data_IF_890576614590
#
_entry.id   IF_890576614590
#
_cell.length_a   1.000
_cell.length_b   1.000
_cell.length_c   1.000
_cell.angle_alpha   90.00
_cell.angle_beta   90.00
_cell.angle_gamma   90.00
#
_symmetry.space_group_name_H-M   'P 1'
#
loop_
_entity.id
_entity.type
_entity.pdbx_description
1 polymer ?
#
# COMPACT_ATOMS: atom_id res chain seq x y z
N UNK A 1 -4.13 14.08 -2.39
CA UNK A 1 -2.66 13.91 -2.24
C UNK A 1 -2.33 14.18 -0.94
N UNK A 2 -2.85 14.56 -0.25
CA UNK A 2 -2.75 15.06 1.89
C UNK A 2 -2.34 13.76 2.27
N UNK A 3 -2.97 12.75 1.89
CA UNK A 3 -3.26 11.21 2.68
C UNK A 3 -1.65 10.77 2.42
N UNK A 4 -0.90 11.13 0.74
CA UNK A 4 0.29 10.56 0.60
C UNK A 4 1.56 11.65 1.28
N UNK A 5 1.37 12.68 1.75
CA UNK A 5 2.20 13.67 2.56
C UNK A 5 2.16 13.14 3.69
N UNK A 6 1.26 12.55 4.68
CA UNK A 6 0.85 12.66 5.98
C UNK A 6 1.31 10.92 6.17
N UNK A 7 1.18 9.90 5.20
CA UNK A 7 1.06 8.88 5.37
C UNK A 7 2.95 8.02 5.23
N UNK A 8 3.54 9.02 3.77
CA UNK A 8 4.47 8.29 3.24
C UNK A 8 5.71 9.43 3.35
N UNK A 9 5.56 10.87 3.67
CA UNK A 9 6.48 11.78 3.69
C UNK A 9 6.15 12.77 2.12
N UNK A 10 5.12 12.11 1.20
CA UNK A 10 5.15 12.63 0.01
C UNK A 10 5.00 13.83 -0.54
N UNK A 11 5.83 14.05 -1.73
CA UNK A 11 6.13 15.62 -2.37
C UNK A 11 5.35 15.67 -3.45
N UNK A 12 4.17 16.31 -3.24
CA UNK A 12 3.45 16.41 -4.86
C UNK A 12 4.13 17.89 -5.84
N UNK A 13 4.22 17.44 -6.97
CA UNK A 13 4.46 18.52 -7.96
C UNK A 13 3.39 19.40 -8.60
N UNK A 14 3.22 20.28 -7.83
CA UNK A 14 2.18 21.13 -8.36
C UNK A 14 1.88 21.27 -9.84
N UNK A 15 3.21 21.58 -10.56
CA UNK A 15 3.46 22.03 -11.72
C UNK A 15 2.21 20.82 -12.88
N UNK A 16 3.10 19.46 -12.63
CA UNK A 16 2.20 18.57 -12.82
C UNK A 16 0.89 18.24 -13.51
N UNK A 17 0.15 18.62 -12.70
CA UNK A 17 -1.76 18.94 -12.42
C UNK A 17 -1.62 19.32 -13.79
N UNK A 18 -2.76 18.27 -14.28
CA UNK A 18 -3.22 18.64 -15.44
C UNK A 18 -4.58 18.35 -15.35
N UNK A 19 -5.77 19.02 -15.59
CA UNK A 19 -7.48 18.76 -15.79
C UNK A 19 -7.45 18.51 -16.65
N UNK A 20 -8.24 17.51 -17.28
CA UNK A 20 -9.09 16.83 -18.26
C UNK A 20 -10.55 18.22 -19.03
N UNK A 21 -11.12 18.11 -19.74
CA UNK A 21 -12.54 18.63 -20.77
C UNK A 21 -13.19 18.63 -19.12
N UNK A 22 -13.31 17.93 -18.37
CA UNK A 22 -14.75 17.90 -17.75
C UNK A 22 -14.33 18.05 -16.09
N UNK A 23 -13.17 18.66 -16.05
CA UNK A 23 -12.43 19.26 -14.99
C UNK A 23 -12.08 18.33 -13.46
N UNK A 24 -12.22 17.12 -14.13
CA UNK A 24 -11.11 15.59 -13.22
C UNK A 24 -9.91 16.31 -13.66
N UNK A 25 -9.11 15.67 -12.68
CA UNK A 25 -7.54 15.65 -12.81
C UNK A 25 -7.30 14.05 -13.74
N UNK A 26 -6.69 14.48 -14.77
CA UNK A 26 -6.14 13.50 -15.38
C UNK A 26 -4.35 12.60 -15.20
N UNK A 27 -4.13 13.66 -14.89
CA UNK A 27 -2.47 13.49 -14.33
C UNK A 27 -2.34 14.49 -13.06
N UNK A 28 -1.83 14.09 -12.43
CA UNK A 28 -0.73 14.85 -11.18
C UNK A 28 0.42 13.75 -10.80
N UNK A 29 1.76 14.31 -9.94
CA UNK A 29 2.88 13.51 -9.88
C UNK A 29 3.41 13.62 -8.09
N UNK A 30 3.08 12.58 -7.38
CA UNK A 30 3.41 12.61 -6.38
C UNK A 30 5.26 11.89 -5.84
N UNK A 31 5.89 12.62 -5.08
CA UNK A 31 7.18 11.85 -5.22
C UNK A 31 7.13 10.91 -4.02
N UNK A 32 7.54 9.59 -3.98
CA UNK A 32 7.49 8.86 -2.33
C UNK A 32 9.04 8.21 -2.66
N UNK A 33 9.48 8.83 -1.52
CA UNK A 33 11.22 8.21 -1.57
C UNK A 33 11.80 8.97 -2.94
N UNK A 34 12.07 7.84 -3.52
CA UNK A 34 13.01 7.95 -5.13
C UNK A 34 12.00 7.62 -6.09
N UNK A 35 10.77 7.34 -6.11
CA UNK A 35 9.72 6.90 -6.89
C UNK A 35 8.85 8.14 -7.47
N UNK A 36 8.02 8.02 -8.47
CA UNK A 36 7.19 9.14 -8.81
C UNK A 36 5.81 8.41 -9.12
N UNK A 37 4.82 8.31 -8.43
CA UNK A 37 3.71 8.02 -8.18
C UNK A 37 2.52 9.05 -9.45
N UNK A 38 2.14 8.56 -9.93
CA UNK A 38 1.28 9.51 -10.96
C UNK A 38 -0.43 8.93 -10.60
N UNK A 39 -0.75 9.91 -10.88
CA UNK A 39 -2.59 9.69 -10.30
C UNK A 39 -3.57 10.48 -11.07
N UNK A 40 -3.96 10.00 -10.95
CA UNK A 40 -5.72 10.55 -11.71
C UNK A 40 -6.92 10.29 -10.53
N UNK A 41 -8.06 11.01 -11.18
CA UNK A 41 -9.66 10.85 -10.65
C UNK A 41 -10.07 10.22 -11.61
N UNK A 42 -11.08 9.01 -10.90
CA UNK A 42 -11.94 7.90 -11.58
C UNK A 42 -12.79 8.68 -12.14
N UNK A 43 -13.27 8.06 -13.55
CA UNK A 43 -14.23 9.24 -14.12
C UNK A 43 -15.47 8.52 -13.90
N UNK A 44 -16.77 8.32 -13.89
CA UNK A 44 -17.82 8.29 -13.08
C UNK A 44 -18.70 7.24 -14.02
N UNK A 45 -18.07 6.75 -15.04
CA UNK A 45 -18.41 5.88 -16.14
C UNK A 45 -17.88 4.51 -15.84
N UNK A 46 -15.96 4.62 -15.42
CA UNK A 46 -15.35 3.87 -15.12
C UNK A 46 -15.97 2.54 -14.22
N UNK A 47 -14.77 1.63 -14.53
CA UNK A 47 -15.53 0.21 -13.81
C UNK A 47 -14.46 0.31 -12.36
N UNK A 48 -14.61 -0.03 -11.12
CA UNK A 48 -14.14 0.36 -10.01
C UNK A 48 -12.69 -0.71 -10.02
N UNK A 49 -11.50 -0.14 -10.25
CA UNK A 49 -10.15 -0.52 -10.43
C UNK A 49 -9.76 -0.30 -9.34
N UNK A 50 -9.41 -1.28 -8.25
CA UNK A 50 -8.71 -0.57 -7.49
C UNK A 50 -6.44 -0.36 -7.73
N UNK A 51 -6.00 0.50 -7.43
CA UNK A 51 -4.41 0.47 -7.45
C UNK A 51 -4.04 -0.51 -6.40
N UNK A 52 -3.04 -1.42 -6.89
CA UNK A 52 -2.47 -2.38 -6.33
C UNK A 52 -1.00 -1.86 -6.40
N UNK A 53 -0.62 -1.20 -4.84
CA UNK A 53 1.09 -0.34 -4.71
C UNK A 53 1.91 -0.83 -4.19
N UNK A 54 3.10 -1.12 -4.68
CA UNK A 54 4.66 -1.66 -3.20
C UNK A 54 5.27 -0.42 -3.16
N UNK A 55 5.66 -0.23 -2.28
CA UNK A 55 6.54 0.98 -1.82
C UNK A 55 7.69 0.55 -0.43
N UNK A 56 8.93 0.19 -0.75
CA UNK A 56 9.78 0.47 0.09
C UNK A 56 9.84 1.20 1.42
N UNK A 57 10.16 1.36 2.41
CA UNK A 57 9.77 2.11 3.42
C UNK A 57 10.91 1.69 4.40
N UNK A 58 10.89 3.02 5.30
CA UNK A 58 12.42 2.89 6.37
C UNK A 58 11.63 2.11 7.94
N UNK A 59 9.97 1.81 8.03
CA UNK A 59 9.56 1.24 8.94
C UNK A 59 8.12 1.02 8.93
N UNK A 60 7.68 -0.64 8.51
CA UNK A 60 5.91 -0.72 8.00
C UNK A 60 5.26 -0.18 9.64
N UNK A 61 6.14 -0.16 10.60
CA UNK A 61 4.95 0.11 11.84
C UNK A 61 4.69 1.94 11.81
N UNK A 62 5.66 2.26 11.94
CA UNK A 62 5.04 4.38 11.97
C UNK A 62 4.22 4.27 10.54
N UNK A 63 4.50 3.48 9.34
CA UNK A 63 3.46 4.14 8.16
C UNK A 63 2.23 3.24 8.66
N UNK A 64 1.80 2.32 9.10
CA UNK A 64 0.73 1.77 9.28
C UNK A 64 -0.28 2.55 10.45
N UNK A 65 0.93 2.92 11.45
CA UNK A 65 0.49 4.35 12.00
C UNK A 65 -0.38 5.37 12.11
N UNK A 66 0.41 5.62 10.80
CA UNK A 66 -0.01 7.27 9.74
C UNK A 66 -1.41 6.93 9.09
N UNK A 67 -0.97 5.77 8.49
CA UNK A 67 -2.39 5.29 7.73
C UNK A 67 -3.71 4.77 8.60
N UNK A 68 -3.68 4.03 9.46
CA UNK A 68 -4.84 3.89 10.59
C UNK A 68 -5.24 5.39 10.96
N UNK A 69 -4.12 6.65 11.16
CA UNK A 69 -4.74 7.69 11.79
C UNK A 69 -5.56 8.66 10.48
N UNK A 70 -4.91 8.13 9.55
CA UNK A 70 -5.77 8.66 8.39
C UNK A 70 -6.77 7.92 7.34
N UNK A 71 -7.42 6.79 8.09
CA UNK A 71 -8.82 6.53 7.65
C UNK A 71 -8.10 4.92 7.01
N UNK A 72 -7.15 4.75 7.12
CA UNK A 72 -6.55 3.55 6.00
C UNK A 72 -7.24 2.14 7.17
N UNK A 73 -7.18 1.18 6.36
CA UNK A 73 -7.60 -0.49 7.43
C UNK A 73 -6.53 -1.01 6.68
N UNK A 74 -5.77 -1.60 8.29
CA UNK A 74 -4.34 -2.57 7.41
C UNK A 74 -4.96 -3.64 7.42
N UNK A 75 -4.50 -5.01 6.99
CA UNK A 75 -5.11 -5.97 6.85
C UNK A 75 -3.68 -7.39 6.72
N UNK A 76 -2.77 -6.51 7.01
CA UNK A 76 -1.64 -7.44 7.38
C UNK A 76 -0.70 -6.43 8.70
N UNK A 77 -0.74 -6.73 9.37
CA UNK A 77 0.82 -6.31 10.34
C UNK A 77 1.63 -6.62 10.08
N UNK A 78 2.45 -5.95 10.68
CA UNK A 78 4.10 -5.79 9.78
C UNK A 78 4.73 -7.35 10.59
N UNK A 79 5.02 -8.19 9.56
CA UNK A 79 5.55 -9.39 9.16
C UNK A 79 6.72 -9.67 8.71
N UNK A 80 7.56 -10.40 9.73
CA UNK A 80 9.26 -11.43 9.05
C UNK A 80 8.64 -11.55 7.52
N UNK A 81 9.80 -11.12 6.51
CA UNK A 81 9.14 -11.58 5.36
C UNK A 81 10.95 -12.33 4.28
N UNK A 82 10.62 -13.06 4.68
CA UNK A 82 12.22 -13.97 4.09
C UNK A 82 13.28 -13.93 4.23
N UNK A 83 13.19 -13.40 6.35
CA UNK A 83 14.58 -13.00 6.99
C UNK A 83 15.16 -11.60 6.59
N UNK A 84 15.18 -11.18 5.40
CA UNK A 84 15.80 -9.78 4.51
C UNK A 84 14.57 -8.82 5.08
N UNK A 85 13.69 -8.70 5.01
CA UNK A 85 12.53 -8.16 4.91
C UNK A 85 11.61 -7.76 5.78
N UNK A 86 10.33 -7.16 6.25
CA UNK A 86 9.13 -6.85 7.20
C UNK A 86 8.53 -6.80 5.67
N UNK A 87 7.20 -7.26 6.19
CA UNK A 87 5.88 -7.00 5.17
C UNK A 87 4.85 -6.71 5.76
N UNK A 88 4.01 -5.16 5.23
CA UNK A 88 2.91 -5.35 6.24
C UNK A 88 1.95 -4.54 4.79
N UNK A 89 0.60 -4.80 4.91
CA UNK A 89 -0.39 -4.09 3.83
C UNK A 89 -2.02 -3.26 4.40
N UNK A 90 -2.24 -2.47 3.97
CA UNK A 90 -3.10 -1.76 4.62
C UNK A 90 -3.52 -1.43 3.28
N UNK A 91 -5.36 -1.06 3.39
CA UNK A 91 -6.18 -0.47 1.95
C UNK A 91 -6.32 1.24 2.74
N UNK A 92 -6.23 1.74 1.70
CA UNK A 92 -6.79 3.32 2.00
C UNK A 92 -7.82 4.05 1.75
N UNK A 93 -8.38 5.03 1.98
CA UNK A 93 -9.55 5.53 1.96
C UNK A 93 -10.21 5.09 0.58
N UNK A 94 -9.22 5.38 -0.46
CA UNK A 94 -9.14 5.21 -1.83
C UNK A 94 -10.04 3.60 -2.23
N UNK A 95 -9.89 2.84 -1.52
CA UNK A 95 -9.82 1.61 -1.73
C UNK A 95 -8.23 0.76 -2.58
N UNK A 96 -6.96 1.81 -2.38
CA UNK A 96 -6.05 1.08 -3.01
C UNK A 96 -5.34 0.30 -1.91
N UNK A 97 -4.88 -1.12 -2.51
CA UNK A 97 -4.27 -1.60 -1.51
C UNK A 97 -2.39 -1.22 -1.90
N UNK A 98 -1.79 -1.31 -0.25
CA UNK A 98 -0.65 -0.58 -1.05
C UNK A 98 0.50 -1.79 0.39
N UNK A 99 1.13 -2.39 -0.31
CA UNK A 99 1.95 -3.32 0.10
C UNK A 99 3.70 -2.34 0.68
N UNK A 100 3.75 -2.73 2.13
CA UNK A 100 4.93 -1.60 2.52
C UNK A 100 5.97 -3.13 3.05
N UNK A 101 6.95 -2.96 2.24
CA UNK A 101 8.42 -3.59 2.37
C UNK A 101 9.58 -2.79 2.70
N UNK A 102 9.92 -2.90 4.28
CA UNK A 102 10.53 -2.48 5.35
C UNK A 102 11.80 -3.41 5.38
N UNK A 103 13.08 -3.05 6.49
CA UNK A 103 13.90 -3.79 6.84
C UNK A 103 13.72 -4.94 7.18
N UNK A 104 14.32 -5.74 8.05
CA UNK A 104 14.06 -6.96 8.66
C UNK A 104 14.13 -6.82 10.04
N UNK A 105 12.92 -7.69 10.48
CA UNK A 105 12.62 -7.16 11.84
C UNK A 105 13.88 -8.06 13.22
N UNK A 106 14.49 -7.15 13.80
CA UNK A 106 15.65 -7.93 14.35
C UNK A 106 14.95 -8.88 15.51
N UNK A 107 15.51 -10.04 15.67
CA UNK A 107 15.41 -11.59 16.28
C UNK A 107 14.16 -11.77 15.64
N UNK A 108 13.85 -11.71 14.23
CA UNK A 108 12.67 -12.63 13.57
C UNK A 108 13.39 -14.17 13.54
N UNK A 109 12.65 -14.92 13.25
CA UNK A 109 13.35 -16.03 12.84
C UNK A 109 13.50 -16.21 11.43
N UNK A 110 15.34 -16.78 11.03
CA UNK A 110 15.71 -17.13 9.59
C UNK A 110 14.58 -17.73 9.07
N UNK A 111 14.35 -17.88 7.71
CA UNK A 111 13.62 -18.92 7.10
C UNK A 111 13.98 -20.39 6.97
N UNK A 112 13.79 -20.93 7.58
CA UNK A 112 14.31 -22.24 7.36
C UNK A 112 14.04 -23.52 6.49
N UNK A 113 14.62 -23.35 4.65
CA UNK A 113 13.21 -24.10 3.92
C UNK A 113 13.24 -25.53 4.78
N UNK A 114 12.49 -26.38 4.38
CA UNK A 114 11.99 -27.59 5.04
C UNK A 114 11.45 -28.04 4.05
N UNK A 115 11.20 -29.30 3.35
CA UNK A 115 10.96 -29.80 1.94
C UNK A 115 9.76 -30.57 2.57
N UNK A 116 9.58 -31.20 3.59
CA UNK A 116 8.76 -31.91 4.43
C UNK A 116 7.61 -31.38 5.14
N UNK A 117 7.97 -30.25 5.58
CA UNK A 117 7.22 -29.21 6.41
C UNK A 117 5.84 -29.04 5.68
N UNK A 118 4.63 -29.54 6.52
CA UNK A 118 3.28 -29.00 6.26
C UNK A 118 3.43 -27.40 5.85
N UNK A 119 3.46 -27.12 4.25
CA UNK A 119 2.70 -26.16 4.02
C UNK A 119 1.68 -25.48 3.76
N UNK A 120 1.02 -24.98 5.54
CA UNK A 120 0.05 -24.70 6.12
C UNK A 120 -0.20 -23.15 5.27
N UNK A 121 -1.50 -22.61 4.87
CA UNK A 121 -1.74 -21.12 4.55
C UNK A 121 -0.90 -20.25 4.83
N UNK A 122 0.25 -19.07 4.45
CA UNK A 122 0.82 -18.21 5.35
C UNK A 122 -0.03 -16.84 5.66
N UNK A 123 -0.55 -16.63 6.77
CA UNK A 123 -0.91 -15.17 7.24
C UNK A 123 -0.63 -14.39 6.33
N UNK A 124 0.46 -13.76 5.49
CA UNK A 124 0.37 -12.88 4.38
C UNK A 124 -0.26 -13.56 3.32
N UNK A 125 -0.58 -14.52 2.80
CA UNK A 125 -1.49 -15.08 1.79
C UNK A 125 -2.85 -14.82 2.48
N UNK A 126 -3.22 -15.61 3.33
CA UNK A 126 -4.53 -15.71 3.72
C UNK A 126 -4.98 -14.23 4.02
N UNK A 127 -4.49 -13.18 4.66
CA UNK A 127 -5.06 -11.54 4.56
C UNK A 127 -4.97 -11.24 3.61
N UNK A 128 -4.89 -11.20 2.35
CA UNK A 128 -4.70 -10.52 1.14
C UNK A 128 -5.83 -11.40 0.23
N UNK A 129 -6.35 -12.10 0.61
CA UNK A 129 -6.92 -13.25 -0.23
C UNK A 129 -8.30 -12.88 0.40
N UNK A 130 -8.31 -12.75 1.91
CA UNK A 130 -9.79 -12.42 2.80
C UNK A 130 -10.10 -10.37 2.20
N UNK A 131 -8.90 -10.09 2.09
CA UNK A 131 -9.20 -8.44 1.74
C UNK A 131 -9.52 -8.31 0.15
N UNK A 132 -9.01 -8.93 -0.81
CA UNK A 132 -9.23 -8.61 -1.96
C UNK A 132 -10.82 -9.31 -2.32
N UNK A 133 -11.13 -10.56 -1.80
CA UNK A 133 -12.70 -10.22 -1.18
C UNK A 133 -13.83 -9.89 -0.72
N UNK A 134 -13.58 -8.94 0.02
CA UNK A 134 -14.10 -7.86 1.12
C UNK A 134 -13.79 -6.90 0.29
N UNK A 135 -12.83 -6.50 -0.74
CA UNK A 135 -12.93 -5.00 -1.17
C UNK A 135 -13.95 -4.53 -2.18
N UNK A 136 -14.09 -3.46 -1.70
CA UNK A 136 -15.36 -2.56 -2.53
C UNK A 136 -15.18 -1.19 -2.87
N UNK A 137 -15.56 -0.57 -3.93
CA UNK A 137 -15.66 0.90 -4.41
C UNK A 137 -15.62 1.74 -2.74
N UNK A 138 -15.01 2.64 -3.43
CA UNK A 138 -14.60 3.63 -1.77
C UNK A 138 -16.44 4.16 -1.42
N UNK A 139 -16.25 4.90 -0.85
CA UNK A 139 -17.66 5.25 -0.58
C UNK A 139 -18.10 6.82 -0.21
#
# INVERSE_FOLDING_TARGET
MEFLGDVFDGRETPEAHADDTDGLLIHAEVRIGDSCLMIADSKPDWVFTPALLQVNVTGCDEVLRRAKAHGAQVITETTPFYGAASLARFIDPWSNVWWLFGPAIEGAPEPSWDPDAETGESTVHATICRAMRELRPPR
#
